data_IF_909795846655
#
_entry.id   IF_909795846655
#
_cell.length_a   1.000
_cell.length_b   1.000
_cell.length_c   1.000
_cell.angle_alpha   90.00
_cell.angle_beta   90.00
_cell.angle_gamma   90.00
#
_symmetry.space_group_name_H-M   'P 1'
#
loop_
_entity.id
_entity.type
_entity.pdbx_description
1 polymer ?
#
# COMPACT_ATOMS: atom_id res chain seq x y z
N UNK A 1 31.15 -6.46 -7.78
CA UNK A 1 30.09 -6.68 -7.25
C UNK A 1 28.97 -5.69 -7.12
N UNK A 2 28.23 -5.34 -7.58
CA UNK A 2 27.19 -4.10 -7.92
C UNK A 2 26.46 -4.14 -6.40
N UNK A 3 26.27 -2.38 -6.16
CA UNK A 3 26.26 -2.12 -4.50
C UNK A 3 24.79 -2.29 -4.55
N UNK A 4 24.43 -3.30 -3.43
CA UNK A 4 23.25 -3.85 -2.60
C UNK A 4 22.02 -2.61 -2.75
N UNK A 5 22.74 -1.22 -2.64
CA UNK A 5 21.71 0.12 -2.48
C UNK A 5 20.84 0.11 -3.55
N UNK A 6 19.27 0.43 -3.06
CA UNK A 6 18.63 1.05 -4.39
C UNK A 6 18.69 2.56 -5.18
N UNK A 7 19.27 2.07 -6.35
CA UNK A 7 19.54 3.41 -7.37
C UNK A 7 18.34 4.58 -6.78
N UNK A 8 18.91 5.61 -6.80
CA UNK A 8 18.21 6.86 -6.86
C UNK A 8 17.64 7.03 -7.79
N UNK A 9 16.30 7.06 -8.28
CA UNK A 9 15.24 7.54 -9.04
C UNK A 9 14.88 8.95 -8.70
N UNK A 10 15.51 9.44 -9.97
CA UNK A 10 15.07 11.35 -9.74
C UNK A 10 14.02 11.57 -11.54
N UNK A 11 13.06 10.41 -11.97
CA UNK A 11 12.37 11.07 -12.68
C UNK A 11 11.01 11.25 -12.01
N UNK A 12 9.93 12.71 -12.98
CA UNK A 12 9.01 12.43 -12.82
C UNK A 12 7.61 11.49 -12.37
N UNK A 13 8.45 10.39 -12.54
CA UNK A 13 7.62 9.55 -12.17
C UNK A 13 7.76 7.89 -13.48
N UNK A 14 8.13 6.60 -12.65
CA UNK A 14 8.26 5.84 -11.09
C UNK A 14 9.10 6.71 -10.45
N UNK A 15 9.05 6.61 -9.38
CA UNK A 15 10.22 6.51 -8.00
C UNK A 15 10.05 5.67 -7.00
N UNK A 16 11.30 5.87 -6.25
CA UNK A 16 11.56 4.78 -5.48
C UNK A 16 10.06 4.32 -4.61
N UNK A 17 9.77 3.27 -4.70
CA UNK A 17 8.92 2.60 -3.82
C UNK A 17 9.57 2.36 -2.23
N UNK A 18 8.75 3.20 -0.86
CA UNK A 18 9.40 3.09 0.05
C UNK A 18 9.65 1.87 0.82
N UNK A 19 10.61 1.43 1.24
CA UNK A 19 10.74 -0.03 1.84
C UNK A 19 10.05 -0.62 2.96
N UNK A 20 8.83 0.47 3.50
CA UNK A 20 8.07 -0.29 3.97
C UNK A 20 6.79 -0.71 3.48
N UNK A 21 6.69 -0.47 1.79
CA UNK A 21 6.01 -0.86 1.07
C UNK A 21 5.96 -2.05 0.52
N UNK A 22 7.17 -2.19 0.31
CA UNK A 22 8.13 -3.19 -0.25
C UNK A 22 7.98 -4.63 0.74
N UNK A 23 8.27 -3.88 1.97
CA UNK A 23 7.93 -5.27 2.95
C UNK A 23 6.46 -5.71 2.70
N UNK A 24 5.52 -4.90 3.21
CA UNK A 24 4.02 -4.87 2.73
C UNK A 24 3.77 -6.08 1.29
N UNK A 25 4.51 -5.78 0.47
CA UNK A 25 4.11 -6.39 -0.44
C UNK A 25 4.62 -8.02 -0.73
N UNK A 26 5.89 -8.17 0.24
CA UNK A 26 6.13 -9.49 0.28
C UNK A 26 5.53 -10.68 1.05
N UNK A 27 4.27 -9.95 1.54
CA UNK A 27 3.59 -10.67 3.33
C UNK A 27 2.84 -11.58 2.04
N UNK A 28 2.68 -13.00 3.24
CA UNK A 28 2.01 -14.09 2.47
C UNK A 28 0.18 -13.53 2.01
N UNK A 29 0.12 -13.98 0.94
CA UNK A 29 -1.18 -14.17 0.40
C UNK A 29 -2.36 -14.34 1.31
N UNK A 30 -3.83 -13.36 1.86
CA UNK A 30 -5.00 -14.01 2.45
C UNK A 30 -5.57 -14.22 1.56
N UNK A 31 -6.46 -14.76 1.89
CA UNK A 31 -7.62 -15.57 1.47
C UNK A 31 -8.67 -14.13 1.31
N UNK A 32 -9.13 -14.26 0.04
CA UNK A 32 -9.72 -12.62 -0.43
C UNK A 32 -11.32 -12.57 0.20
N UNK A 33 -12.08 -13.70 0.50
CA UNK A 33 -13.47 -14.13 1.67
C UNK A 33 -13.22 -13.99 2.76
N UNK A 34 -12.00 -14.24 3.61
CA UNK A 34 -12.04 -14.46 4.67
C UNK A 34 -12.19 -13.23 5.75
N UNK A 35 -12.48 -13.66 7.22
CA UNK A 35 -12.73 -12.58 7.83
C UNK A 35 -11.57 -11.27 7.84
N UNK A 36 -9.82 -11.77 7.65
CA UNK A 36 -9.38 -11.23 8.02
C UNK A 36 -8.77 -10.02 6.82
N UNK A 37 -9.35 -10.85 5.34
CA UNK A 37 -9.44 -9.56 4.62
C UNK A 37 -10.91 -8.70 4.63
N UNK A 38 -11.86 -8.75 5.17
CA UNK A 38 -12.47 -8.18 5.67
C UNK A 38 -12.04 -7.15 6.78
N UNK A 39 -11.54 -7.71 7.43
CA UNK A 39 -11.02 -6.31 8.17
C UNK A 39 -10.00 -5.40 7.66
N UNK A 40 -8.99 -6.11 7.01
CA UNK A 40 -8.12 -4.75 6.33
C UNK A 40 -8.68 -4.17 5.30
N UNK A 41 -9.48 -4.64 4.79
CA UNK A 41 -10.33 -3.74 3.67
C UNK A 41 -10.76 -2.59 4.47
N UNK A 42 -12.02 -2.82 5.63
CA UNK A 42 -12.15 -1.78 6.34
C UNK A 42 -11.32 -0.87 6.82
N UNK A 43 -10.22 -1.42 7.38
CA UNK A 43 -9.01 -0.87 7.72
C UNK A 43 -9.07 0.29 6.31
N UNK A 44 -8.70 -0.54 5.30
CA UNK A 44 -8.51 0.23 3.84
C UNK A 44 -9.26 1.47 4.10
N UNK A 45 -10.89 1.14 3.20
CA UNK A 45 -11.55 2.34 3.04
C UNK A 45 -11.56 3.17 4.16
N UNK A 46 -11.50 3.35 5.40
CA UNK A 46 -11.34 4.50 6.46
C UNK A 46 -10.30 4.85 6.10
N UNK A 47 -8.87 4.48 5.99
CA UNK A 47 -7.89 5.61 5.92
C UNK A 47 -7.81 5.76 4.56
N UNK A 48 -7.99 5.50 3.76
CA UNK A 48 -8.63 6.59 2.14
C UNK A 48 -9.37 7.90 2.42
N UNK A 49 -10.34 7.89 3.84
CA UNK A 49 -10.94 9.12 3.73
C UNK A 49 -10.40 10.39 4.68
N UNK A 50 -8.91 9.96 5.16
CA UNK A 50 -8.15 10.96 5.50
C UNK A 50 -7.10 11.28 4.08
N UNK A 51 -6.79 10.34 3.10
CA UNK A 51 -6.01 10.69 1.98
C UNK A 51 -7.08 11.67 0.78
N UNK A 52 -8.30 11.22 1.16
CA UNK A 52 -8.67 12.17 0.48
C UNK A 52 -9.64 13.29 0.75
N UNK A 53 -9.48 13.32 1.98
CA UNK A 53 -10.04 14.54 3.34
C UNK A 53 -11.29 14.42 3.16
N UNK A 54 -11.96 13.51 3.14
CA UNK A 54 -13.95 12.91 2.76
C UNK A 54 -14.19 12.52 4.19
N UNK A 55 -15.55 13.01 4.45
CA UNK A 55 -16.51 12.44 5.31
C UNK A 55 -17.36 11.32 4.62
N UNK A 56 -17.27 11.00 3.83
CA UNK A 56 -18.31 10.00 2.72
C UNK A 56 -17.55 8.55 2.68
N UNK A 57 -17.82 7.91 1.82
CA UNK A 57 -17.65 6.52 1.61
C UNK A 57 -16.61 6.84 0.01
N UNK A 58 -15.82 6.11 0.52
CA UNK A 58 -14.35 6.76 -0.98
C UNK A 58 -15.06 5.36 -2.21
N UNK A 59 -15.27 4.55 -1.47
CA UNK A 59 -16.16 3.28 -2.49
C UNK A 59 -17.36 3.18 -2.53
N UNK A 60 -18.09 2.93 -3.39
CA UNK A 60 -19.71 2.85 -3.04
C UNK A 60 -20.02 1.26 -2.36
#
# INVERSE_FOLDING_TARGET
>A
MENDEPELIMLPGPTNVPQRVMNAMIKPIINHRGPKFREFYKELTENLKYVFQTSNDVFP
#
